data_IF_398251675230
#
_entry.id   IF_398251675230
#
_cell.length_a   1.000
_cell.length_b   1.000
_cell.length_c   1.000
_cell.angle_alpha   90.00
_cell.angle_beta   90.00
_cell.angle_gamma   90.00
#
_symmetry.space_group_name_H-M   'P 1'
#
loop_
_entity.id
_entity.type
_entity.pdbx_description
1 polymer ?
#
# COMPACT_ATOMS: atom_id res chain seq x y z
N UNK A 1 -52.41 13.82 -25.93
CA UNK A 1 -51.56 13.88 -24.99
C UNK A 1 -50.37 13.18 -24.63
N UNK A 2 -50.79 11.62 -25.12
CA UNK A 2 -49.83 10.06 -25.05
C UNK A 2 -48.91 10.37 -25.81
N UNK A 3 -49.48 10.69 -27.03
CA UNK A 3 -48.66 10.71 -28.33
C UNK A 3 -47.18 12.34 -27.87
N UNK A 4 -47.46 13.27 -27.38
CA UNK A 4 -46.45 14.06 -26.94
C UNK A 4 -45.29 13.68 -25.91
N UNK A 5 -46.15 12.60 -25.03
CA UNK A 5 -45.02 12.30 -23.95
C UNK A 5 -44.17 10.57 -24.78
N UNK A 6 -44.72 10.17 -25.64
CA UNK A 6 -43.88 9.69 -25.99
C UNK A 6 -42.73 10.18 -27.15
N UNK A 7 -42.62 10.79 -27.31
CA UNK A 7 -41.59 11.98 -28.39
C UNK A 7 -40.47 12.43 -27.51
N UNK A 8 -41.22 13.04 -25.94
CA UNK A 8 -40.09 13.60 -25.20
C UNK A 8 -39.39 12.24 -24.34
N UNK A 9 -39.91 11.06 -24.10
CA UNK A 9 -39.36 10.13 -23.63
C UNK A 9 -38.42 9.29 -24.99
N UNK A 10 -38.43 9.26 -26.11
CA UNK A 10 -37.76 8.73 -26.93
C UNK A 10 -36.73 9.92 -26.81
N UNK A 11 -36.91 10.91 -27.28
CA UNK A 11 -35.83 12.32 -26.88
C UNK A 11 -34.85 11.76 -26.04
N UNK A 12 -35.23 12.14 -24.65
CA UNK A 12 -34.62 11.49 -23.25
C UNK A 12 -33.40 10.37 -23.21
N UNK A 13 -34.21 9.52 -24.25
CA UNK A 13 -33.48 8.06 -24.01
C UNK A 13 -32.33 8.43 -25.04
N UNK A 14 -32.68 8.80 -26.35
CA UNK A 14 -31.50 8.78 -27.04
C UNK A 14 -30.31 10.16 -26.54
N UNK A 15 -30.67 11.35 -25.67
CA UNK A 15 -29.79 12.16 -25.19
C UNK A 15 -28.81 11.35 -24.10
N UNK A 16 -29.87 10.66 -23.29
CA UNK A 16 -28.89 9.46 -21.96
C UNK A 16 -28.17 8.75 -23.08
N UNK A 17 -28.46 7.80 -24.00
CA UNK A 17 -27.46 7.20 -24.70
C UNK A 17 -26.01 7.70 -25.32
N UNK A 18 -26.76 9.22 -25.95
CA UNK A 18 -25.21 9.55 -26.17
C UNK A 18 -24.24 10.39 -24.69
N UNK A 19 -25.10 10.63 -23.93
CA UNK A 19 -24.37 10.49 -22.49
C UNK A 19 -23.62 9.68 -22.16
N UNK A 20 -24.00 8.30 -21.90
CA UNK A 20 -23.57 7.01 -21.74
C UNK A 20 -22.15 7.13 -22.27
N UNK A 21 -22.01 6.92 -23.98
CA UNK A 21 -21.09 6.83 -24.78
C UNK A 21 -19.97 8.16 -24.48
N UNK A 22 -20.31 9.26 -24.34
CA UNK A 22 -19.19 9.79 -24.35
C UNK A 22 -18.60 9.79 -23.20
N UNK A 23 -19.76 9.88 -21.63
CA UNK A 23 -18.43 9.24 -20.35
C UNK A 23 -18.00 7.91 -20.57
N UNK A 24 -18.48 6.96 -21.03
CA UNK A 24 -18.08 5.80 -21.22
C UNK A 24 -16.05 5.97 -22.00
N UNK A 25 -16.41 6.89 -22.92
CA UNK A 25 -14.82 7.16 -23.57
C UNK A 25 -13.95 8.17 -22.71
N UNK A 26 -15.01 8.69 -22.16
CA UNK A 26 -13.94 9.90 -21.15
C UNK A 26 -13.18 8.79 -20.32
N UNK A 27 -13.94 7.95 -19.35
CA UNK A 27 -13.36 6.75 -18.46
C UNK A 27 -12.32 5.81 -18.90
N UNK A 28 -12.71 5.80 -20.36
CA UNK A 28 -11.58 4.82 -20.61
C UNK A 28 -10.19 5.53 -21.01
N UNK A 29 -10.27 6.77 -21.67
CA UNK A 29 -8.95 7.84 -21.54
C UNK A 29 -8.46 7.99 -20.10
N UNK A 30 -9.07 8.42 -19.13
CA UNK A 30 -8.60 8.33 -17.88
C UNK A 30 -8.20 7.57 -17.12
N UNK A 31 -8.14 6.21 -17.73
CA UNK A 31 -8.34 4.88 -17.02
C UNK A 31 -6.74 4.40 -17.83
N UNK A 32 -6.66 4.77 -18.95
CA UNK A 32 -5.79 4.70 -19.58
C UNK A 32 -4.50 5.55 -19.16
N UNK A 33 -4.55 6.91 -18.82
CA UNK A 33 -3.82 7.84 -17.98
C UNK A 33 -3.30 7.31 -17.00
N UNK A 34 -4.50 6.79 -16.32
CA UNK A 34 -4.09 5.93 -14.77
C UNK A 34 -2.98 5.35 -14.90
N UNK A 35 -3.31 3.97 -15.38
CA UNK A 35 -2.45 3.12 -16.08
C UNK A 35 -1.20 3.39 -16.56
N UNK A 36 -0.70 4.28 -17.57
CA UNK A 36 -0.05 4.96 -17.75
C UNK A 36 1.11 5.27 -16.72
N UNK A 37 0.66 6.15 -15.83
CA UNK A 37 1.49 6.61 -14.62
C UNK A 37 1.36 5.48 -13.34
N UNK A 38 0.80 4.47 -13.29
CA UNK A 38 1.20 3.10 -12.85
C UNK A 38 2.14 2.35 -13.18
N UNK A 39 2.52 1.98 -14.27
CA UNK A 39 3.60 1.58 -14.82
C UNK A 39 4.98 2.11 -14.77
N UNK A 40 4.90 4.06 -14.94
CA UNK A 40 6.01 4.91 -14.87
C UNK A 40 6.40 4.59 -13.63
N UNK A 41 5.64 4.42 -12.20
CA UNK A 41 6.00 4.56 -10.72
C UNK A 41 6.10 2.87 -10.44
N UNK A 42 5.97 1.69 -10.85
CA UNK A 42 6.23 0.59 -10.34
C UNK A 42 7.78 0.52 -10.08
N UNK A 43 8.92 0.40 -11.14
CA UNK A 43 9.80 0.00 -11.07
C UNK A 43 10.68 1.26 -9.65
N UNK A 44 10.24 2.36 -9.57
CA UNK A 44 10.69 3.53 -8.48
C UNK A 44 10.45 2.96 -7.21
N UNK A 45 8.46 2.68 -7.16
CA UNK A 45 8.61 1.43 -6.02
C UNK A 45 8.71 0.36 -5.50
N UNK A 46 9.38 -0.69 -6.57
CA UNK A 46 10.34 -1.79 -6.50
C UNK A 46 11.37 -1.36 -5.96
N UNK A 47 12.45 -0.66 -6.81
CA UNK A 47 13.30 -0.24 -5.97
C UNK A 47 13.45 -0.04 -4.59
N UNK A 48 12.68 0.88 -4.13
CA UNK A 48 12.82 1.67 -3.21
C UNK A 48 12.33 0.54 -2.11
N UNK A 49 11.60 -0.35 -1.98
CA UNK A 49 11.16 -1.43 -1.45
C UNK A 49 12.32 -2.41 -1.37
N UNK A 50 13.04 -2.85 -2.45
CA UNK A 50 14.17 -3.51 -2.22
C UNK A 50 15.23 -2.59 -1.49
N UNK A 51 15.78 -1.29 -1.26
CA UNK A 51 16.51 -0.75 -0.32
C UNK A 51 16.15 -0.90 0.42
N UNK A 52 14.48 -0.40 0.87
CA UNK A 52 13.98 -0.49 2.24
C UNK A 52 14.68 -2.26 3.27
N UNK A 53 14.07 -3.06 2.79
CA UNK A 53 14.07 -4.39 2.83
C UNK A 53 16.03 -4.97 3.26
N UNK A 54 16.57 -4.72 2.33
CA UNK A 54 17.99 -4.53 2.40
C UNK A 54 18.43 -4.65 3.68
N UNK A 55 18.08 -2.83 4.05
CA UNK A 55 17.83 -2.17 5.42
C UNK A 55 17.75 -3.03 6.93
N UNK A 56 16.75 -3.80 6.69
CA UNK A 56 15.84 -4.74 7.31
C UNK A 56 16.57 -5.88 7.33
N UNK A 57 18.11 -6.45 6.60
CA UNK A 57 18.74 -7.60 7.00
C UNK A 57 17.72 -8.66 5.79
N UNK A 58 17.02 -7.70 4.95
CA UNK A 58 16.62 -9.03 3.86
C UNK A 58 16.71 -8.77 2.63
N UNK A 59 18.04 -9.00 1.82
CA UNK A 59 18.83 -8.35 1.05
C UNK A 59 18.54 -9.13 -0.31
N UNK A 60 17.90 -10.35 -0.08
CA UNK A 60 17.53 -11.31 -0.88
C UNK A 60 15.96 -11.29 -1.11
N UNK A 61 15.42 -10.40 -0.56
CA UNK A 61 13.18 -10.33 -0.90
C UNK A 61 13.65 -9.67 -2.24
N UNK A 62 12.37 -10.37 -3.07
CA UNK A 62 12.17 -9.91 -3.73
C UNK A 62 10.52 -9.36 -3.74
N UNK A 63 10.47 -7.78 -4.18
CA UNK A 63 9.27 -7.78 -4.49
C UNK A 63 8.65 -6.92 -5.65
N UNK A 64 7.65 -7.34 -6.18
CA UNK A 64 7.42 -7.17 -7.58
C UNK A 64 5.81 -6.61 -7.62
N UNK A 65 5.63 -5.85 -8.28
CA UNK A 65 4.27 -5.25 -8.64
C UNK A 65 4.00 -5.53 -10.21
N UNK A 66 3.05 -6.59 -10.46
CA UNK A 66 2.56 -6.78 -11.72
C UNK A 66 0.94 -6.42 -11.81
N UNK A 67 0.82 -5.65 -13.15
CA UNK A 67 -0.20 -4.94 -13.51
C UNK A 67 -0.81 -5.52 -15.13
N UNK A 68 -2.38 -6.28 -14.39
CA UNK A 68 -2.65 -6.80 -15.45
C UNK A 68 -3.94 -5.79 -16.23
N UNK A 69 -3.78 -5.64 -17.30
CA UNK A 69 -4.51 -5.02 -18.07
C UNK A 69 -6.10 -5.48 -18.23
N UNK A 70 -7.14 -5.19 -17.96
CA UNK A 70 -8.51 -5.28 -18.08
C UNK A 70 -9.36 -5.45 -19.12
N UNK A 71 -10.23 -6.12 -19.70
CA UNK A 71 -10.48 -5.49 -20.93
C UNK A 71 -11.58 -4.27 -20.88
N UNK A 72 -12.47 -4.21 -19.77
CA UNK A 72 -13.40 -2.47 -19.38
C UNK A 72 -12.48 -2.34 -18.43
N UNK A 73 -12.74 -0.48 -18.27
CA UNK A 73 -12.94 -0.14 -16.64
C UNK A 73 -13.62 -0.45 -15.80
N UNK A 74 -12.79 -0.99 -14.42
CA UNK A 74 -13.58 -1.18 -13.77
C UNK A 74 -13.29 0.12 -12.51
N UNK A 75 -13.65 -0.20 -11.15
CA UNK A 75 -13.88 1.01 -9.96
C UNK A 75 -12.41 1.68 -10.05
N UNK A 76 -11.38 1.10 -10.19
CA UNK A 76 -9.82 1.35 -9.77
C UNK A 76 -9.44 1.48 -11.44
N UNK A 77 -9.68 1.56 -12.80
CA UNK A 77 -9.68 2.06 -13.58
C UNK A 77 -9.58 0.63 -14.82
N UNK A 78 -8.28 0.49 -15.57
CA UNK A 78 -8.08 -0.91 -16.07
C UNK A 78 -6.56 -1.96 -15.80
N UNK A 79 -6.18 -1.30 -14.88
CA UNK A 79 -5.26 -2.01 -14.63
C UNK A 79 -6.17 -3.44 -12.81
N UNK A 80 -5.16 -4.40 -12.85
CA UNK A 80 -5.71 -5.45 -11.66
C UNK A 80 -4.09 -5.18 -11.31
N UNK A 81 -3.85 -4.72 -9.81
CA UNK A 81 -2.57 -4.95 -9.63
C UNK A 81 -1.99 -5.96 -8.46
N UNK A 82 -1.44 -6.72 -8.99
CA UNK A 82 -1.00 -7.53 -7.57
C UNK A 82 0.54 -7.60 -7.02
N UNK A 83 0.54 -7.21 -5.72
CA UNK A 83 1.78 -7.22 -5.29
C UNK A 83 2.36 -8.87 -4.80
N UNK A 84 3.62 -9.41 -5.51
CA UNK A 84 4.43 -10.44 -5.37
C UNK A 84 5.48 -10.01 -4.65
N UNK A 85 5.69 -10.99 -3.46
CA UNK A 85 6.91 -11.40 -2.24
C UNK A 85 7.49 -12.40 -2.80
N UNK A 86 8.54 -12.29 -2.16
CA UNK A 86 9.72 -13.27 -2.12
C UNK A 86 10.81 -13.10 -0.99
N UNK A 87 10.56 -13.40 0.42
CA UNK A 87 11.39 -13.14 1.71
C UNK A 87 13.17 -14.24 1.32
N UNK A 88 13.19 -14.82 0.30
CA UNK A 88 14.52 -15.75 0.21
C UNK A 88 14.74 -16.13 -1.10
N UNK A 89 16.22 -16.16 -0.77
CA UNK A 89 16.60 -16.66 -2.45
C UNK A 89 16.16 -17.72 -2.64
N UNK A 90 15.86 -18.16 -4.16
CA UNK A 90 15.30 -19.43 -4.67
C UNK A 90 14.00 -19.68 -4.08
N UNK A 91 13.41 -19.04 -2.98
CA UNK A 91 11.53 -18.92 -2.90
C UNK A 91 11.08 -18.75 -3.95
N UNK A 92 9.63 -19.31 -3.96
CA UNK A 92 8.80 -19.14 -5.17
C UNK A 92 8.34 -17.50 -4.75
N UNK A 93 7.69 -16.77 -6.05
CA UNK A 93 7.65 -14.95 -5.97
C UNK A 93 5.93 -15.56 -5.74
N UNK A 94 5.12 -15.04 -4.35
CA UNK A 94 4.02 -15.73 -3.67
C UNK A 94 3.14 -14.10 -4.11
N UNK A 95 1.71 -14.29 -4.36
CA UNK A 95 0.77 -13.22 -3.92
C UNK A 95 1.04 -13.13 -2.45
N UNK A 96 0.63 -11.08 -2.31
CA UNK A 96 1.35 -10.79 -0.64
C UNK A 96 0.65 -11.64 0.75
N UNK A 97 -1.49 -11.77 0.21
CA UNK A 97 -1.64 -12.40 0.79
C UNK A 97 -1.71 -14.34 0.89
N UNK A 98 -0.82 -14.35 0.15
CA UNK A 98 -0.21 -16.18 0.39
C UNK A 98 1.08 -16.09 1.26
N UNK A 99 1.41 -15.08 1.26
CA UNK A 99 2.60 -14.89 2.70
C UNK A 99 2.52 -15.47 4.20
N UNK A 100 3.18 -16.88 4.30
CA UNK A 100 2.66 -17.00 5.55
C UNK A 100 3.47 -16.44 6.53
N UNK A 101 4.79 -16.32 6.50
CA UNK A 101 5.89 -15.48 7.78
C UNK A 101 5.41 -13.93 8.08
N UNK A 102 4.92 -14.13 9.14
CA UNK A 102 4.40 -12.54 10.15
C UNK A 102 5.47 -11.94 9.99
N UNK A 103 6.99 -11.81 10.58
CA UNK A 103 7.47 -11.18 10.49
C UNK A 103 8.74 -9.98 9.22
N UNK A 104 8.36 -11.48 7.96
CA UNK A 104 8.86 -10.97 7.03
C UNK A 104 7.81 -9.82 6.34
N UNK A 105 6.42 -10.30 6.42
CA UNK A 105 5.19 -9.33 6.29
C UNK A 105 5.54 -8.27 6.92
N UNK A 106 5.36 -7.76 8.34
CA UNK A 106 5.58 -6.77 8.93
C UNK A 106 6.75 -6.17 8.79
N UNK A 107 8.45 -6.44 8.24
CA UNK A 107 9.09 -5.64 7.55
C UNK A 107 9.06 -4.87 6.11
N UNK A 108 7.96 -5.79 5.34
CA UNK A 108 7.85 -5.54 4.22
C UNK A 108 6.57 -4.50 4.33
N UNK A 109 5.71 -4.07 5.41
CA UNK A 109 4.58 -3.57 5.55
C UNK A 109 4.95 -2.39 6.27
N UNK A 110 5.92 -2.16 6.89
CA UNK A 110 6.42 -1.20 7.20
C UNK A 110 7.60 -0.74 6.06
N UNK A 111 8.38 -1.38 5.10
CA UNK A 111 9.20 -0.06 4.38
C UNK A 111 8.12 0.14 3.47
N UNK A 112 6.94 -0.11 3.29
CA UNK A 112 5.77 -0.13 2.18
C UNK A 112 5.16 1.52 2.76
N UNK A 113 4.60 1.18 4.24
CA UNK A 113 3.95 2.47 4.87
C UNK A 113 5.48 3.48 5.48
N UNK A 114 6.33 3.32 5.52
CA UNK A 114 7.50 4.21 5.35
C UNK A 114 7.70 5.10 3.79
N UNK A 115 7.41 4.40 2.83
CA UNK A 115 7.24 4.96 1.89
C UNK A 115 6.13 5.72 1.36
N UNK A 116 4.56 5.00 1.68
CA UNK A 116 3.51 6.18 1.88
C UNK A 116 3.67 7.51 2.83
N UNK A 117 4.57 6.99 3.41
CA UNK A 117 4.29 8.24 4.70
C UNK A 117 5.23 9.80 4.26
N UNK A 118 5.97 9.40 3.17
CA UNK A 118 6.93 10.53 2.37
C UNK A 118 5.78 11.01 1.48
N UNK A 119 5.00 10.27 1.08
CA UNK A 119 4.21 10.98 0.14
C UNK A 119 2.64 11.33 0.48
N UNK A 120 2.03 10.94 1.18
CA UNK A 120 0.66 11.28 1.90
C UNK A 120 1.11 11.91 3.25
N UNK A 121 0.41 12.92 3.50
CA UNK A 121 0.47 13.47 4.72
C UNK A 121 -0.36 12.75 5.89
N UNK A 122 -0.06 11.73 5.85
CA UNK A 122 -0.79 10.82 7.24
C UNK A 122 -0.30 11.29 8.63
N UNK A 123 -1.82 11.93 9.44
CA UNK A 123 -1.80 12.33 10.63
C UNK A 123 -0.82 11.44 11.78
N UNK A 124 -1.40 10.12 11.64
CA UNK A 124 -1.15 9.26 12.82
C UNK A 124 -0.87 7.96 12.11
N UNK A 125 -0.13 7.08 12.62
CA UNK A 125 0.25 5.33 11.71
C UNK A 125 0.61 4.59 13.07
N UNK A 126 -0.80 3.72 13.67
CA UNK A 126 0.28 2.61 14.53
C UNK A 126 0.30 1.79 14.33
N UNK A 127 2.19 0.93 14.75
CA UNK A 127 2.44 0.18 14.86
C UNK A 127 2.18 -1.06 16.06
N UNK A 128 1.56 -2.04 15.85
CA UNK A 128 1.09 -2.79 16.47
C UNK A 128 2.12 -4.23 16.25
N UNK A 129 3.15 -4.75 17.51
CA UNK A 129 3.66 -6.14 16.93
C UNK A 129 4.83 -6.39 15.97
N UNK A 130 5.18 -5.33 15.34
CA UNK A 130 6.14 -5.28 14.56
C UNK A 130 7.33 -5.72 14.56
N UNK A 131 7.84 -5.84 15.79
CA UNK A 131 8.96 -6.94 16.31
C UNK A 131 8.81 -8.35 16.44
N UNK A 132 8.01 -8.76 16.16
CA UNK A 132 7.55 -10.32 16.65
C UNK A 132 8.92 -10.85 15.84
N UNK A 133 9.54 -11.80 16.10
CA UNK A 133 10.61 -12.46 15.47
C UNK A 133 12.11 -11.89 15.06
N UNK A 134 11.76 -10.34 15.54
CA UNK A 134 12.98 -9.58 15.48
C UNK A 134 14.03 -9.16 16.74
N UNK A 135 15.23 -8.86 16.70
CA UNK A 135 16.03 -8.91 17.35
C UNK A 135 17.39 -8.27 17.25
N UNK A 136 18.05 -7.87 18.15
CA UNK A 136 19.39 -7.20 18.28
C UNK A 136 19.07 -6.20 16.82
N UNK A 137 20.44 -6.14 15.64
CA UNK A 137 20.48 -4.66 15.10
C UNK A 137 19.33 -4.52 14.09
N UNK A 138 18.50 -5.70 13.95
CA UNK A 138 17.22 -5.53 13.03
C UNK A 138 16.15 -4.46 13.52
N UNK A 139 16.63 -4.62 14.97
CA UNK A 139 15.11 -4.09 16.07
C UNK A 139 15.63 -2.82 16.17
N UNK A 140 16.83 -2.24 16.17
CA UNK A 140 17.44 -0.94 16.25
C UNK A 140 17.30 -0.11 15.13
N UNK A 141 17.20 -0.91 13.68
CA UNK A 141 17.12 -0.63 12.54
C UNK A 141 15.52 -0.24 12.43
N UNK A 142 14.54 -0.93 12.81
CA UNK A 142 13.23 -0.79 12.96
C UNK A 142 12.88 0.53 13.58
N UNK A 143 13.67 0.53 14.32
CA UNK A 143 13.39 1.50 15.39
C UNK A 143 13.88 3.31 15.02
N UNK A 144 14.86 3.28 14.55
CA UNK A 144 15.47 4.63 13.39
C UNK A 144 14.20 4.48 12.30
N UNK A 145 14.02 3.78 11.63
CA UNK A 145 12.90 3.95 10.29
C UNK A 145 11.46 4.53 11.05
N UNK A 146 11.23 4.28 12.38
CA UNK A 146 10.09 4.71 12.95
C UNK A 146 10.38 6.05 13.37
N UNK A 147 11.91 6.48 14.24
CA UNK A 147 12.03 7.45 14.36
C UNK A 147 11.99 8.82 13.30
N UNK A 148 12.44 8.31 12.55
CA UNK A 148 12.34 9.04 11.05
C UNK A 148 11.27 9.49 10.73
N UNK A 149 10.34 8.20 10.54
CA UNK A 149 8.46 8.65 10.28
C UNK A 149 8.18 9.74 11.60
N UNK A 150 8.64 9.35 12.81
CA UNK A 150 8.26 10.63 13.61
C UNK A 150 8.39 12.04 13.59
N UNK A 151 9.15 12.46 12.73
CA UNK A 151 9.40 13.57 11.99
C UNK A 151 8.62 14.64 10.99
N UNK A 152 7.70 13.58 10.68
CA UNK A 152 6.62 13.85 9.76
C UNK A 152 4.93 13.61 9.95
N UNK A 153 4.96 12.67 10.82
CA UNK A 153 3.74 12.47 11.59
C UNK A 153 3.84 11.54 12.79
N UNK A 154 2.52 11.55 13.60
CA UNK A 154 2.60 11.13 14.70
C UNK A 154 2.78 9.43 14.81
N UNK A 155 4.09 8.61 15.34
CA UNK A 155 3.94 7.32 15.22
C UNK A 155 3.72 6.99 16.72
N UNK A 156 2.88 5.53 16.94
CA UNK A 156 2.47 5.00 17.82
C UNK A 156 3.13 3.64 17.65
N UNK A 157 4.24 3.02 18.64
CA UNK A 157 4.44 1.67 18.08
C UNK A 157 4.00 1.13 19.92
N UNK A 158 3.71 -0.05 19.64
CA UNK A 158 3.23 -1.05 20.98
C UNK A 158 4.45 -2.41 20.40
N UNK A 159 5.28 -2.01 21.26
CA UNK A 159 6.56 -2.77 21.23
C UNK A 159 6.95 -3.84 22.64
N UNK A 160 7.79 -4.36 22.79
CA UNK A 160 8.31 -5.19 23.83
C UNK A 160 9.99 -5.12 23.88
N UNK A 161 10.57 -4.22 22.66
CA UNK A 161 11.95 -4.22 22.49
C UNK A 161 13.04 -3.34 22.96
N UNK A 162 13.67 -2.96 23.76
CA UNK A 162 14.31 -2.29 24.29
C UNK A 162 14.53 -1.02 23.33
N UNK A 163 15.37 -1.60 22.00
CA UNK A 163 16.22 -1.18 20.95
C UNK A 163 14.92 0.02 20.02
N UNK A 164 14.11 -0.71 20.04
CA UNK A 164 12.55 0.08 19.64
C UNK A 164 12.08 1.35 20.18
N UNK A 165 11.58 0.96 21.22
CA UNK A 165 11.23 1.91 22.78
C UNK A 165 12.33 2.68 22.87
N UNK A 166 13.71 2.61 23.05
CA UNK A 166 14.58 3.65 23.11
C UNK A 166 15.12 4.82 22.07
N UNK A 167 13.82 5.04 20.86
CA UNK A 167 13.68 5.81 20.23
C UNK A 167 12.80 6.86 19.76
N UNK A 168 11.81 6.27 20.77
CA UNK A 168 10.19 7.25 21.26
C UNK A 168 10.47 8.48 21.85
N UNK A 169 10.32 9.71 21.89
CA UNK A 169 10.41 11.10 22.22
C UNK A 169 9.34 10.73 23.89
N UNK A 170 8.28 9.65 24.14
CA UNK A 170 7.76 9.46 24.22
C UNK A 170 7.14 8.47 25.08
N UNK A 171 7.03 7.45 26.41
CA UNK A 171 6.77 6.76 27.00
C UNK A 171 5.72 6.42 27.65
N UNK A 172 4.64 5.14 27.08
CA UNK A 172 3.77 4.75 27.88
C UNK A 172 3.92 2.80 28.26
N UNK A 173 3.85 3.26 29.68
CA UNK A 173 4.15 1.86 30.47
C UNK A 173 2.73 1.01 31.14
N UNK A 174 2.56 0.04 29.96
CA UNK A 174 0.96 -0.76 30.59
C UNK A 174 1.53 -1.89 31.28
N UNK A 175 0.63 -2.15 32.36
CA UNK A 175 0.52 -3.05 33.79
C UNK A 175 -0.43 -2.73 34.05
N UNK A 176 -0.55 -4.53 34.90
CA UNK A 176 -1.25 -5.46 35.23
C UNK A 176 -1.08 -4.65 36.89
N UNK A 177 -2.25 -4.15 37.37
CA UNK A 177 -1.98 -3.72 39.21
C UNK A 177 -3.42 -5.08 39.65
N UNK A 178 -2.08 -6.63 40.24
CA UNK A 178 -3.21 -7.02 41.20
C UNK A 178 -3.71 -6.55 42.24
N UNK A 179 -4.96 -6.81 42.37
CA UNK A 179 -6.18 -6.17 43.14
C UNK A 179 -5.99 -7.38 44.76
#
# INVERSE_FOLDING_TARGET
>A
EKLLQFGSLEHEIDKTQKQIVLLSQECVKQAEKLSTLRNKAVKGIEQHVKEGLAGLSMENAVFKIELKTLTEPGPNGLDQVKFMFSANKGAPLNELNKVASGGELSRLMLTLKALLATKKQLPTIIFDEIDTGVSGDVADKIGIIMLRMGGAMQVITITHLPQIASKGNHHLFVYKKDD
#
